data_IF_136863624249
#
_entry.id   IF_136863624249
#
_cell.length_a   1.000
_cell.length_b   1.000
_cell.length_c   1.000
_cell.angle_alpha   90.00
_cell.angle_beta   90.00
_cell.angle_gamma   90.00
#
_symmetry.space_group_name_H-M   'P 1'
#
loop_
_entity.id
_entity.type
_entity.pdbx_description
1 polymer ?
#
# COMPACT_ATOMS: atom_id res chain seq x y z
N UNK A 1 8.61 -10.50 2.25
CA UNK A 1 7.89 -10.92 3.50
C UNK A 1 6.21 -10.80 3.46
N UNK A 2 6.05 -9.57 4.11
CA UNK A 2 4.44 -9.63 4.07
C UNK A 2 3.91 -10.38 3.00
N UNK A 3 4.06 -10.22 1.47
CA UNK A 3 3.42 -10.53 0.68
C UNK A 3 3.07 -12.23 0.50
N UNK A 4 3.96 -12.92 1.21
CA UNK A 4 4.28 -14.26 1.05
C UNK A 4 3.57 -15.01 2.58
N UNK A 5 3.06 -14.17 3.22
CA UNK A 5 2.18 -14.40 4.64
C UNK A 5 1.01 -14.63 4.70
N UNK A 6 0.59 -12.91 3.44
CA UNK A 6 -0.71 -12.76 3.95
C UNK A 6 -1.30 -12.68 2.48
N UNK A 7 -2.77 -13.18 2.47
CA UNK A 7 -3.47 -13.09 1.20
C UNK A 7 -3.89 -11.88 1.02
N UNK A 8 -3.75 -10.57 0.32
CA UNK A 8 -3.38 -9.50 -0.05
C UNK A 8 -4.79 -9.22 -1.43
N UNK A 9 -5.91 -8.57 -0.86
CA UNK A 9 -7.11 -8.59 -1.94
C UNK A 9 -6.77 -7.25 -2.92
N UNK A 10 -6.81 -6.06 -1.95
CA UNK A 10 -6.23 -5.06 -2.89
C UNK A 10 -5.40 -4.07 -2.02
N UNK A 11 -5.29 -2.92 -2.32
CA UNK A 11 -4.03 -2.38 -2.01
C UNK A 11 -4.79 -0.74 -2.21
N UNK A 12 -4.38 0.23 -0.85
CA UNK A 12 -4.55 1.26 -0.66
C UNK A 12 -3.00 2.33 -0.92
N UNK A 13 -3.17 3.62 -2.23
CA UNK A 13 -1.50 4.10 -1.51
C UNK A 13 -2.12 5.57 -1.85
N UNK A 14 -1.27 6.64 -1.50
CA UNK A 14 -1.57 8.26 -1.69
C UNK A 14 -1.50 8.22 -3.31
N UNK A 15 -2.02 8.90 -3.73
CA UNK A 15 -2.16 9.58 -4.73
C UNK A 15 -1.38 10.55 -5.59
N UNK A 16 -0.48 10.95 -4.67
CA UNK A 16 0.75 12.07 -4.71
C UNK A 16 1.89 11.04 -5.18
N UNK A 17 1.94 9.72 -4.38
CA UNK A 17 2.90 8.56 -4.84
C UNK A 17 3.19 8.38 -6.33
N UNK A 18 2.09 8.76 -7.12
CA UNK A 18 2.35 8.31 -8.51
C UNK A 18 3.56 9.61 -9.15
N UNK A 19 2.95 10.89 -9.04
CA UNK A 19 4.09 11.87 -9.26
C UNK A 19 5.76 11.98 -8.54
N UNK A 20 5.41 12.01 -7.55
CA UNK A 20 6.57 11.98 -5.97
C UNK A 20 7.43 10.47 -6.58
N UNK A 21 7.27 9.37 -6.42
CA UNK A 21 7.54 8.25 -6.05
C UNK A 21 7.43 7.15 -6.95
N UNK A 22 7.06 7.14 -8.49
CA UNK A 22 6.51 6.36 -9.55
C UNK A 22 7.03 5.06 -9.42
N UNK A 23 8.81 5.09 -8.74
CA UNK A 23 9.19 3.56 -9.06
C UNK A 23 8.60 2.83 -7.97
N UNK A 24 7.86 3.53 -6.86
CA UNK A 24 7.21 2.39 -5.69
C UNK A 24 5.83 2.02 -6.35
N UNK A 25 5.28 3.13 -7.15
CA UNK A 25 3.75 2.42 -7.44
C UNK A 25 4.13 1.25 -8.61
N UNK A 26 5.48 1.58 -9.17
CA UNK A 26 5.19 0.08 -10.28
C UNK A 26 5.92 -1.07 -9.61
N UNK A 27 7.24 -0.90 -8.60
CA UNK A 27 7.04 -2.12 -7.49
C UNK A 27 6.11 -2.32 -6.90
N UNK A 28 4.98 -2.04 -6.45
CA UNK A 28 3.97 -2.71 -6.14
C UNK A 28 2.89 -3.35 -6.62
N UNK A 29 2.65 -2.70 -8.03
CA UNK A 29 2.54 -3.50 -9.27
C UNK A 29 2.71 -4.70 -9.56
N UNK A 30 4.33 -4.65 -9.69
CA UNK A 30 5.01 -6.19 -9.80
C UNK A 30 5.08 -6.75 -8.86
N UNK A 31 4.61 -6.30 -7.60
CA UNK A 31 4.39 -7.63 -6.51
C UNK A 31 3.37 -7.91 -6.06
N UNK A 32 2.57 -7.00 -6.47
CA UNK A 32 1.01 -7.47 -6.35
C UNK A 32 -0.08 -7.45 -7.65
N UNK A 33 0.60 -8.08 -8.62
CA UNK A 33 0.26 -8.48 -10.02
C UNK A 33 -1.12 -8.89 -10.27
N UNK A 34 -2.39 -7.78 -10.68
CA UNK A 34 -3.51 -7.84 -10.95
C UNK A 34 -4.51 -7.42 -9.84
N UNK A 35 -4.02 -7.54 -8.59
CA UNK A 35 -4.65 -6.82 -7.46
C UNK A 35 -5.13 -5.43 -7.71
N UNK A 36 -6.24 -4.98 -7.48
CA UNK A 36 -7.13 -3.80 -7.24
C UNK A 36 -5.83 -2.86 -6.58
N UNK A 37 -5.56 -1.50 -7.06
CA UNK A 37 -5.36 -0.17 -6.31
C UNK A 37 -5.65 1.05 -5.95
N UNK A 38 -6.56 1.12 -4.87
CA UNK A 38 -7.23 2.04 -4.56
C UNK A 38 -6.13 3.62 -4.50
N UNK A 39 -6.59 4.74 -5.18
CA UNK A 39 -5.54 5.50 -4.95
C UNK A 39 -6.54 6.65 -4.48
N UNK A 40 -6.41 7.43 -3.15
CA UNK A 40 -6.61 8.02 -2.48
C UNK A 40 -5.65 9.54 -2.07
N UNK A 41 -6.14 10.84 -1.90
CA UNK A 41 -5.18 11.76 -1.05
C UNK A 41 -4.05 11.56 0.15
N UNK A 42 -3.19 11.92 -0.23
CA UNK A 42 -2.29 11.41 1.04
C UNK A 42 -3.05 12.09 2.33
N UNK A 43 -3.63 12.81 2.64
CA UNK A 43 -4.26 13.08 3.81
C UNK A 43 -5.85 12.04 4.46
N UNK A 44 -6.39 11.94 3.27
CA UNK A 44 -7.11 10.10 3.29
C UNK A 44 -6.47 8.83 3.88
N UNK A 45 -5.91 8.95 3.38
CA UNK A 45 -4.70 8.10 3.70
C UNK A 45 -4.27 7.80 4.80
N UNK A 46 -3.60 8.78 5.49
CA UNK A 46 -3.38 8.93 6.93
C UNK A 46 -4.88 8.71 7.75
N UNK A 47 -5.71 9.30 7.38
CA UNK A 47 -7.35 8.91 8.03
C UNK A 47 -7.36 7.41 8.21
N UNK A 48 -7.19 6.85 7.44
CA UNK A 48 -7.26 5.40 6.56
C UNK A 48 -6.32 4.59 8.09
N UNK A 49 -5.11 4.92 8.30
CA UNK A 49 -4.37 4.22 8.72
C UNK A 49 -4.70 4.36 10.32
N UNK A 50 -5.73 4.90 10.67
CA UNK A 50 -6.26 4.99 12.31
C UNK A 50 -7.25 3.37 12.40
N UNK A 51 -7.48 3.00 11.68
CA UNK A 51 -8.06 1.63 11.08
C UNK A 51 -6.97 0.58 11.15
N UNK A 52 -5.96 0.67 10.68
CA UNK A 52 -4.94 -0.05 10.52
C UNK A 52 -4.69 -1.33 11.29
N UNK A 53 -4.93 -2.71 11.34
CA UNK A 53 -4.57 -3.31 12.51
C UNK A 53 -3.15 -3.15 13.18
N UNK A 54 -2.14 -2.93 12.26
CA UNK A 54 -0.67 -2.55 12.61
C UNK A 54 0.05 -2.10 11.63
N UNK A 55 0.93 -1.11 11.89
CA UNK A 55 1.83 -0.47 11.22
C UNK A 55 2.80 -1.03 11.17
N UNK A 56 3.37 -1.11 9.86
CA UNK A 56 4.99 -2.05 9.81
C UNK A 56 5.79 -0.57 9.62
N UNK A 57 6.68 -0.25 10.27
CA UNK A 57 7.60 1.07 10.10
C UNK A 57 9.05 -0.11 9.32
N UNK A 58 9.22 0.85 7.88
CA UNK A 58 9.98 0.60 7.65
C UNK A 58 11.27 1.36 7.43
N UNK A 59 12.63 1.64 7.11
CA UNK A 59 13.76 2.32 6.88
C UNK A 59 14.06 3.01 5.63
N UNK A 60 12.52 3.00 4.80
CA UNK A 60 12.79 3.42 3.46
C UNK A 60 12.11 5.25 3.83
N UNK A 61 13.27 5.76 3.11
CA UNK A 61 13.19 7.36 3.06
C UNK A 61 12.66 8.08 1.78
N UNK A 62 12.23 7.11 0.94
CA UNK A 62 11.07 7.67 -0.08
C UNK A 62 10.05 8.64 -0.07
N UNK A 63 9.37 9.72 -0.44
CA UNK A 63 8.42 10.52 -0.03
C UNK A 63 6.95 9.07 -0.85
N UNK A 64 6.07 9.37 0.46
CA UNK A 64 4.78 8.50 -0.04
C UNK A 64 5.10 6.70 -0.42
N UNK A 65 6.32 6.62 0.28
CA UNK A 65 6.65 4.95 0.20
C UNK A 65 5.88 4.84 1.36
N UNK A 66 4.56 4.26 1.29
CA UNK A 66 3.79 3.95 2.42
C UNK A 66 2.21 3.17 1.27
N UNK A 67 2.01 2.11 1.79
CA UNK A 67 1.22 1.12 1.75
C UNK A 67 -0.15 0.54 2.46
N UNK A 68 -1.88 0.28 2.01
CA UNK A 68 -2.30 -0.04 3.16
C UNK A 68 -2.55 -1.48 2.04
N UNK A 69 -2.16 -2.27 3.20
CA UNK A 69 -2.90 -3.50 2.18
C UNK A 69 -4.02 -4.48 3.24
N UNK A 70 -5.13 -4.80 2.04
CA UNK A 70 -6.06 -5.24 2.88
C UNK A 70 -6.33 -6.64 2.26
N UNK A 71 -6.48 -7.39 3.62
CA UNK A 71 -6.78 -8.75 3.84
C UNK A 71 -7.71 -8.71 3.17
N UNK A 72 -7.55 -10.43 2.07
CA UNK A 72 -8.79 -11.21 1.46
C UNK A 72 -9.25 -12.45 2.57
N UNK A 73 -9.82 -13.56 2.04
CA UNK A 73 -10.48 -14.48 3.10
C UNK A 73 -9.37 -15.46 2.07
N UNK A 74 -8.83 -16.39 3.05
CA UNK A 74 -8.21 -17.81 3.10
C UNK A 74 -8.78 -19.08 2.85
N UNK A 75 -10.27 -19.22 3.14
CA UNK A 75 -11.00 -20.18 2.76
C UNK A 75 -12.06 -20.28 1.42
#
# INVERSE_FOLDING_TARGET
AIRQEMQVERLVIAQEALERSPQIVSLLEELFPGRPVERIPHAEFKERTHGAAAIVRTGECTPYANVILISGVTF
#
